data_IF_223090896086
#
_entry.id   IF_223090896086
#
_cell.length_a   1.000
_cell.length_b   1.000
_cell.length_c   1.000
_cell.angle_alpha   90.00
_cell.angle_beta   90.00
_cell.angle_gamma   90.00
#
_symmetry.space_group_name_H-M   'P 1'
#
loop_
_entity.id
_entity.type
_entity.pdbx_description
1 polymer ?
#
# COMPACT_ATOMS: atom_id res chain seq x y z
N UNK A 1 21.25 -1.32 -13.54
CA UNK A 1 21.18 -0.39 -12.05
C UNK A 1 19.81 -0.73 -11.29
N UNK A 2 19.80 -0.84 -10.36
CA UNK A 2 19.20 -1.27 -9.15
C UNK A 2 18.41 0.64 -8.82
N UNK A 3 16.88 0.86 -9.05
CA UNK A 3 16.37 1.88 -8.90
C UNK A 3 16.04 2.09 -7.23
N UNK A 4 16.17 1.22 -6.41
CA UNK A 4 16.27 1.50 -5.19
C UNK A 4 17.28 1.59 -4.70
N UNK A 5 18.25 1.58 -5.27
CA UNK A 5 19.85 1.52 -4.62
C UNK A 5 20.34 3.20 -4.57
N UNK A 6 19.54 3.84 -5.54
CA UNK A 6 20.11 5.37 -5.43
C UNK A 6 19.79 5.94 -3.68
N UNK A 7 21.00 6.95 -4.31
CA UNK A 7 20.97 7.58 -2.75
C UNK A 7 20.01 8.72 -2.40
N UNK A 8 19.50 8.20 -1.62
CA UNK A 8 18.00 9.31 -1.09
C UNK A 8 18.70 10.29 -0.32
N UNK A 9 19.72 10.43 -0.02
CA UNK A 9 20.34 11.63 0.86
C UNK A 9 21.15 12.92 -0.36
N UNK A 10 21.68 12.29 -1.58
CA UNK A 10 21.68 13.07 -2.41
C UNK A 10 20.60 13.72 -2.97
N UNK A 11 19.46 13.34 -2.99
CA UNK A 11 18.34 13.83 -4.18
C UNK A 11 17.46 14.32 -3.32
N UNK A 12 17.65 14.86 -2.13
CA UNK A 12 16.56 15.55 -0.93
C UNK A 12 15.28 14.92 -0.59
N UNK A 13 15.31 13.99 -0.77
CA UNK A 13 14.14 12.99 -0.39
C UNK A 13 13.93 13.06 1.14
N UNK A 14 12.40 13.39 1.02
CA UNK A 14 11.85 13.66 2.88
C UNK A 14 12.41 11.99 3.40
N UNK A 15 12.62 12.18 4.42
CA UNK A 15 13.03 11.44 5.47
C UNK A 15 12.06 10.84 6.64
N UNK A 16 11.34 9.59 7.25
CA UNK A 16 11.65 8.70 6.14
C UNK A 16 10.89 8.96 4.40
N UNK A 17 12.22 8.06 3.79
CA UNK A 17 11.33 7.76 2.25
C UNK A 17 10.01 7.15 2.12
N UNK A 18 9.17 7.63 1.61
CA UNK A 18 7.48 6.45 1.74
C UNK A 18 7.71 6.54 -0.10
N UNK A 19 7.23 4.93 -0.08
CA UNK A 19 7.39 3.96 -1.34
C UNK A 19 5.95 3.67 -1.20
N UNK A 20 5.02 3.85 -2.62
CA UNK A 20 4.12 2.81 -3.13
C UNK A 20 4.38 2.19 -4.16
N UNK A 21 4.18 0.90 -4.06
CA UNK A 21 4.21 -0.54 -4.44
C UNK A 21 2.94 -0.45 -5.40
N UNK A 22 2.37 -0.21 -6.95
CA UNK A 22 2.19 0.10 -7.31
C UNK A 22 1.54 -1.56 -8.50
N UNK A 23 0.65 -2.18 -7.97
CA UNK A 23 1.08 -3.99 -8.99
C UNK A 23 -0.67 -3.89 -9.88
N UNK A 24 -0.34 -4.88 -10.86
CA UNK A 24 -1.33 -5.16 -11.80
C UNK A 24 -1.60 -4.30 -12.32
N UNK A 25 -1.34 -3.16 -13.01
CA UNK A 25 -0.92 -2.51 -14.15
C UNK A 25 -0.37 -3.46 -15.30
N UNK A 26 -0.96 -2.65 -16.45
CA UNK A 26 -0.87 -3.77 -17.60
C UNK A 26 0.50 -4.02 -17.92
N UNK A 27 1.44 -3.12 -18.14
CA UNK A 27 3.01 -3.88 -18.54
C UNK A 27 3.77 -3.51 -17.23
N UNK A 28 3.30 -3.42 -15.70
CA UNK A 28 3.65 -3.54 -14.40
C UNK A 28 4.04 -5.02 -13.80
N UNK A 29 4.31 -5.04 -12.64
CA UNK A 29 4.33 -6.58 -12.06
C UNK A 29 3.12 -6.71 -11.58
N UNK A 30 2.55 -8.33 -11.87
CA UNK A 30 1.93 -9.00 -11.85
C UNK A 30 1.98 -8.87 -9.94
N UNK A 31 0.28 -8.63 -9.48
CA UNK A 31 -0.30 -8.84 -8.10
C UNK A 31 -0.34 -10.01 -7.64
N UNK A 32 1.02 -10.77 -7.00
CA UNK A 32 1.14 -11.59 -6.13
C UNK A 32 1.92 -11.34 -5.01
N UNK A 33 1.75 -11.92 -3.78
CA UNK A 33 2.66 -11.97 -2.98
C UNK A 33 4.07 -12.22 -2.91
N UNK A 34 4.39 -13.08 -3.78
CA UNK A 34 5.74 -13.25 -3.97
C UNK A 34 6.63 -11.70 -4.45
N UNK A 35 6.11 -11.29 -5.47
CA UNK A 35 5.84 -10.10 -6.37
C UNK A 35 6.45 -9.01 -5.35
N UNK A 36 5.20 -8.83 -4.42
CA UNK A 36 5.34 -7.79 -3.23
C UNK A 36 6.26 -8.00 -2.18
N UNK A 37 6.65 -9.72 -2.05
CA UNK A 37 7.80 -9.46 -1.04
C UNK A 37 9.56 -8.99 -1.82
N UNK A 38 9.38 -9.69 -2.90
CA UNK A 38 10.79 -8.93 -3.68
C UNK A 38 10.65 -7.46 -3.71
N UNK A 39 9.50 -6.88 -3.97
CA UNK A 39 9.43 -5.48 -3.87
C UNK A 39 10.06 -4.47 -2.33
N UNK A 40 9.41 -5.20 -1.87
CA UNK A 40 9.54 -4.50 -0.75
C UNK A 40 10.93 -4.78 -0.04
N UNK A 41 12.02 -6.09 -0.08
CA UNK A 41 13.30 -6.42 0.04
C UNK A 41 13.80 -5.50 -0.62
N UNK A 42 13.51 -4.80 -1.85
CA UNK A 42 14.57 -4.05 -2.49
C UNK A 42 14.17 -2.65 -1.90
N UNK A 43 13.35 -2.39 -0.80
CA UNK A 43 13.20 -1.03 -0.34
C UNK A 43 14.61 -0.77 0.72
N UNK A 44 15.17 0.69 0.77
CA UNK A 44 16.13 1.06 1.73
C UNK A 44 15.59 0.79 3.10
N UNK A 45 16.54 0.55 3.55
CA UNK A 45 16.45 0.68 5.13
C UNK A 45 15.45 1.91 5.72
N UNK A 46 14.67 1.68 7.13
CA UNK A 46 13.69 2.78 7.45
C UNK A 46 12.69 3.03 6.23
N UNK A 47 12.40 2.74 4.93
CA UNK A 47 11.23 3.24 4.34
C UNK A 47 9.97 2.97 4.60
N UNK A 48 8.96 3.82 4.63
CA UNK A 48 7.34 4.03 4.89
C UNK A 48 7.18 3.02 3.79
N UNK A 49 6.29 2.30 3.32
CA UNK A 49 5.70 1.68 2.72
C UNK A 49 4.37 1.11 2.38
N UNK A 50 3.52 1.52 1.19
CA UNK A 50 2.48 1.01 0.65
C UNK A 50 2.17 -0.09 -0.13
N UNK A 51 1.32 -0.74 -0.19
CA UNK A 51 1.50 -1.59 -1.44
C UNK A 51 0.02 -1.78 -2.08
N UNK A 52 -0.26 -2.10 -3.29
CA UNK A 52 -1.61 -1.67 -4.00
C UNK A 52 -1.93 -2.52 -4.93
N UNK A 53 -3.13 -3.28 -5.80
CA UNK A 53 -3.07 -3.61 -6.39
C UNK A 53 -4.45 -3.06 -7.34
N UNK A 54 -4.83 -3.26 -8.92
CA UNK A 54 -5.36 -2.43 -9.48
C UNK A 54 -7.00 -3.90 -9.50
N UNK A 55 -8.06 -2.96 -9.58
CA UNK A 55 -9.08 -3.62 -9.93
C UNK A 55 -9.45 -4.75 -8.87
N UNK A 56 -9.73 -6.11 -9.74
CA UNK A 56 -9.82 -7.58 -8.50
C UNK A 56 -8.67 -7.69 -7.80
N UNK A 57 -7.60 -6.94 -7.57
CA UNK A 57 -6.81 -7.16 -6.95
C UNK A 57 -6.37 -6.21 -5.71
N UNK A 58 -7.22 -5.09 -5.68
CA UNK A 58 -7.05 -4.34 -4.77
C UNK A 58 -7.51 -5.06 -3.18
N UNK A 59 -8.21 -5.61 -2.64
CA UNK A 59 -8.56 -6.28 -1.41
C UNK A 59 -7.49 -6.90 -0.98
N UNK A 60 -6.74 -7.87 -1.90
CA UNK A 60 -5.95 -9.36 -1.48
C UNK A 60 -4.58 -8.65 -1.59
N UNK A 61 -4.14 -7.13 -2.17
CA UNK A 61 -3.07 -6.73 -2.07
C UNK A 61 -2.69 -5.98 -0.99
N UNK A 62 -4.13 -5.49 -0.27
CA UNK A 62 -4.22 -4.61 1.22
C UNK A 62 -4.24 -5.72 1.82
N UNK A 63 -4.53 -6.84 1.92
CA UNK A 63 -4.34 -7.30 3.12
C UNK A 63 -3.05 -7.96 3.32
N UNK A 64 -2.33 -8.40 1.77
CA UNK A 64 -0.80 -8.83 1.48
C UNK A 64 0.16 -7.97 2.32
N UNK A 65 -0.19 -6.60 2.28
CA UNK A 65 0.16 -5.26 2.27
C UNK A 65 0.63 -5.20 4.03
N UNK A 66 -0.35 -5.26 4.76
CA UNK A 66 -0.26 -5.60 6.06
C UNK A 66 -0.17 -6.75 6.66
N UNK A 67 0.06 -7.82 6.26
CA UNK A 67 0.98 -9.00 6.36
C UNK A 67 2.50 -8.89 6.60
N UNK A 68 2.75 -7.89 5.87
CA UNK A 68 4.31 -7.75 5.36
C UNK A 68 4.50 -6.36 6.58
N UNK A 69 3.67 -5.99 6.63
CA UNK A 69 4.02 -4.96 7.37
C UNK A 69 3.86 -3.47 6.94
N UNK A 70 3.57 -3.57 5.61
CA UNK A 70 3.20 -2.38 4.90
C UNK A 70 1.83 -1.68 5.09
N UNK A 71 1.51 -0.71 4.32
CA UNK A 71 0.00 0.53 4.79
C UNK A 71 -0.96 -0.04 3.41
N UNK A 72 -1.73 0.51 4.02
CA UNK A 72 -2.65 0.01 2.73
C UNK A 72 -2.98 1.38 1.73
N UNK A 73 -3.61 1.29 0.48
CA UNK A 73 -4.30 2.42 -0.42
C UNK A 73 -5.03 1.69 -0.91
N UNK A 74 -6.63 2.21 -0.62
CA UNK A 74 -7.79 1.93 -1.75
C UNK A 74 -8.26 3.32 -2.20
N UNK A 75 -8.91 2.86 -2.83
CA UNK A 75 -9.94 4.09 -4.26
C UNK A 75 -10.72 4.05 -5.20
N UNK A 76 -11.21 4.63 -5.51
CA UNK A 76 -12.09 4.35 -7.05
C UNK A 76 -11.43 4.33 -8.42
N UNK A 77 -10.25 5.28 -7.91
CA UNK A 77 -9.17 5.73 -9.23
C UNK A 77 -8.94 3.74 -9.28
N UNK A 78 -8.33 3.05 -8.59
CA UNK A 78 -7.70 1.86 -8.27
C UNK A 78 -8.55 0.74 -8.75
N UNK A 79 -9.95 0.62 -8.12
CA UNK A 79 -10.66 -0.39 -8.23
C UNK A 79 -12.17 0.14 -7.61
N UNK A 80 -13.20 -0.45 -8.74
CA UNK A 80 -14.31 0.31 -8.50
C UNK A 80 -15.62 -0.22 -7.74
N UNK A 81 -15.56 -1.82 -7.52
CA UNK A 81 -15.88 -3.00 -6.78
C UNK A 81 -15.56 -3.43 -5.18
N UNK A 82 -16.68 -3.39 -4.50
CA UNK A 82 -16.34 -3.74 -3.14
C UNK A 82 -16.14 -5.59 -3.65
N UNK A 83 -16.35 -6.22 -4.21
CA UNK A 83 -16.45 -7.28 -4.29
C UNK A 83 -17.13 -7.71 -5.51
N UNK A 84 -17.03 -9.09 -6.30
CA UNK A 84 -17.34 -9.55 -7.66
C UNK A 84 -18.87 -9.12 -7.90
N UNK A 85 -19.14 -8.53 -8.84
CA UNK A 85 -20.66 -8.24 -9.08
C UNK A 85 -20.89 -7.00 -8.41
N UNK A 86 -20.32 -6.12 -7.46
CA UNK A 86 -20.71 -5.60 -6.10
C UNK A 86 -19.82 -4.16 -6.53
N UNK A 87 -20.42 -3.25 -6.77
CA UNK A 87 -20.00 -1.80 -7.27
C UNK A 87 -19.65 -1.13 -6.04
N UNK A 88 -18.84 -0.31 -5.76
CA UNK A 88 -18.56 0.76 -4.71
C UNK A 88 -19.31 1.94 -5.06
N UNK A 89 -20.33 2.55 -3.79
CA UNK A 89 -21.08 3.81 -4.44
C UNK A 89 -19.81 5.36 -3.98
N UNK A 90 -18.78 4.89 -3.15
CA UNK A 90 -18.43 5.68 -2.65
C UNK A 90 -16.72 5.14 -2.30
N UNK A 91 -15.80 5.90 -2.17
CA UNK A 91 -14.61 5.62 -1.70
C UNK A 91 -14.68 5.48 0.10
N UNK A 92 -15.33 5.48 0.56
CA UNK A 92 -15.97 5.33 2.18
C UNK A 92 -16.06 4.27 2.18
N UNK A 93 -17.03 3.06 1.32
CA UNK A 93 -16.97 1.96 1.49
C UNK A 93 -15.94 0.99 1.08
N UNK A 94 -15.10 1.89 0.56
CA UNK A 94 -13.55 0.94 -0.12
C UNK A 94 -13.10 1.07 1.30
N UNK A 95 -12.73 2.53 1.97
CA UNK A 95 -12.23 2.52 3.22
C UNK A 95 -12.92 2.11 3.75
N UNK A 96 -13.56 1.52 4.47
CA UNK A 96 -14.85 0.92 5.48
C UNK A 96 -14.20 -0.99 5.32
N UNK A 97 -14.37 -1.69 4.33
CA UNK A 97 -13.43 -2.73 3.87
C UNK A 97 -12.27 -2.89 3.93
N UNK A 98 -11.65 -1.99 3.74
CA UNK A 98 -10.01 -2.16 4.00
C UNK A 98 -9.60 -1.91 5.41
N UNK A 99 -10.74 -1.15 5.92
CA UNK A 99 -10.35 -0.79 7.73
C UNK A 99 -11.21 -2.58 8.42
N UNK A 100 -11.99 -3.10 7.54
CA UNK A 100 -12.73 -4.88 8.17
C UNK A 100 -11.71 -5.65 7.93
N UNK A 101 -10.85 -5.68 7.24
CA UNK A 101 -10.08 -6.43 6.67
C UNK A 101 -8.51 -6.31 7.78
N UNK A 102 -8.05 -4.91 8.15
CA UNK A 102 -6.99 -4.44 8.94
C UNK A 102 -7.51 -5.05 10.04
N UNK A 103 -8.67 -5.15 10.72
CA UNK A 103 -8.99 -5.46 11.97
C UNK A 103 -9.14 -6.90 12.33
N UNK A 104 -9.56 -7.78 11.00
CA UNK A 104 -9.84 -9.70 10.70
C UNK A 104 -8.30 -9.74 10.95
N UNK A 105 -6.80 -9.06 10.85
CA UNK A 105 -6.02 -9.34 11.05
C UNK A 105 -5.31 -9.21 12.45
N UNK A 106 -6.13 -8.78 13.66
CA UNK A 106 -6.02 -8.30 14.82
C UNK A 106 -5.31 -7.21 14.73
N UNK A 107 -5.05 -6.05 13.37
CA UNK A 107 -4.37 -4.76 13.78
C UNK A 107 -5.72 -3.64 13.67
N UNK A 108 -5.19 -2.02 14.09
CA UNK A 108 -6.03 -0.85 14.21
C UNK A 108 -5.77 -0.05 12.98
N UNK A 109 -6.07 0.53 12.47
CA UNK A 109 -5.98 1.54 11.84
C UNK A 109 -4.94 2.80 12.42
N UNK A 110 -3.63 3.17 12.05
CA UNK A 110 -3.32 4.82 12.68
C UNK A 110 -4.76 5.49 12.57
N UNK A 111 -4.38 6.60 14.15
CA UNK A 111 -4.73 7.67 14.00
C UNK A 111 -4.12 8.80 13.21
N UNK A 112 -4.41 10.13 12.89
CA UNK A 112 -4.16 11.15 12.12
C UNK A 112 -3.01 11.31 13.31
N UNK A 113 -2.54 11.40 14.22
CA UNK A 113 -1.42 12.09 14.81
C UNK A 113 -0.42 10.78 14.74
N UNK A 114 -0.99 9.48 14.73
CA UNK A 114 0.03 8.66 15.07
C UNK A 114 0.53 8.46 13.20
N UNK A 115 -0.12 8.88 12.35
CA UNK A 115 0.50 8.62 11.04
C UNK A 115 1.13 10.06 10.61
N UNK A 116 0.94 10.81 10.96
CA UNK A 116 1.73 12.45 11.24
C UNK A 116 3.18 11.80 11.68
N UNK A 117 2.89 11.15 12.81
CA UNK A 117 4.57 10.72 13.88
C UNK A 117 5.16 9.97 12.89
N UNK A 118 4.32 8.76 11.60
CA UNK A 118 5.05 7.98 11.28
C UNK A 118 5.90 8.36 10.29
N UNK A 119 4.94 9.60 9.71
CA UNK A 119 5.51 10.34 8.14
C UNK A 119 6.40 11.23 8.69
N UNK A 120 6.66 11.20 9.91
CA UNK A 120 7.35 12.64 10.51
C UNK A 120 7.51 14.23 9.64
N UNK A 121 5.55 14.09 10.02
CA UNK A 121 5.03 15.27 9.41
C UNK A 121 4.19 16.31 10.47
N UNK A 122 4.11 17.41 9.69
CA UNK A 122 3.57 18.00 10.83
C UNK A 122 2.00 17.93 10.96
#
# INVERSE_FOLDING_TARGET
MNLFSLDLTAQKVHHPPLFQLCMSIPWGIPATAKNMIMMKEALPAGAVWTAFGISANSFSMAAQSVLLGGHVRVGMEDNLYLAQGRRASSNRELVEKAVRIIRALDKEPATPDEARQLLQIS
#
